data_IF_650064657845
#
_entry.id   IF_650064657845
#
_cell.length_a   1.000
_cell.length_b   1.000
_cell.length_c   1.000
_cell.angle_alpha   90.00
_cell.angle_beta   90.00
_cell.angle_gamma   90.00
#
_symmetry.space_group_name_H-M   'P 1'
#
loop_
_entity.id
_entity.type
_entity.pdbx_description
1 polymer ?
#
# COMPACT_ATOMS: atom_id res chain seq x y z
N UNK A 1 -10.77 18.22 -2.09
CA UNK A 1 -11.68 17.44 -3.41
C UNK A 1 -12.92 17.22 -2.22
N UNK A 2 -12.73 15.99 -1.22
CA UNK A 2 -13.87 15.53 -0.05
C UNK A 2 -13.29 15.61 1.52
N UNK A 3 -11.93 14.76 1.63
CA UNK A 3 -11.01 15.63 2.99
C UNK A 3 -11.32 16.73 3.34
N UNK A 4 -10.73 17.70 2.36
CA UNK A 4 -11.14 19.07 2.65
C UNK A 4 -12.61 19.57 3.18
N UNK A 5 -13.74 19.24 2.04
CA UNK A 5 -15.08 19.41 2.90
C UNK A 5 -15.28 18.08 3.96
N UNK A 6 -14.17 17.70 4.57
CA UNK A 6 -14.63 16.59 5.78
C UNK A 6 -15.64 15.76 5.54
N UNK A 7 -15.87 15.15 4.83
CA UNK A 7 -16.83 14.33 3.69
C UNK A 7 -16.30 13.08 4.08
N UNK A 8 -17.14 11.78 4.31
CA UNK A 8 -16.86 10.26 4.15
C UNK A 8 -17.15 10.21 3.10
N UNK A 9 -15.66 9.37 2.34
CA UNK A 9 -15.53 8.84 1.30
C UNK A 9 -15.65 7.40 1.06
N UNK A 10 -14.91 6.68 1.85
CA UNK A 10 -15.43 5.20 1.81
C UNK A 10 -14.91 4.90 0.64
N UNK A 11 -15.84 3.93 -0.30
CA UNK A 11 -15.95 3.04 -0.99
C UNK A 11 -16.26 4.35 -2.75
N UNK A 12 -16.07 4.99 -2.05
CA UNK A 12 -16.83 6.44 -3.52
C UNK A 12 -15.54 7.08 -4.26
N UNK A 13 -15.47 6.72 -5.32
CA UNK A 13 -14.02 6.75 -6.22
C UNK A 13 -14.16 7.80 -6.26
N UNK A 14 -13.34 9.00 -5.81
CA UNK A 14 -12.44 10.29 -5.65
C UNK A 14 -11.70 10.10 -5.98
N UNK A 15 -10.93 10.92 -7.34
CA UNK A 15 -9.49 11.10 -7.29
C UNK A 15 -8.73 11.92 -6.28
N UNK A 16 -7.44 12.19 -6.64
CA UNK A 16 -6.29 12.58 -5.93
C UNK A 16 -6.52 14.16 -6.11
N UNK A 17 -6.11 14.97 -4.88
CA UNK A 17 -5.81 16.25 -4.83
C UNK A 17 -4.60 16.81 -5.35
N UNK A 18 -4.13 17.82 -5.87
CA UNK A 18 -3.18 18.18 -6.53
C UNK A 18 -1.55 18.14 -5.40
N UNK A 19 -2.24 18.22 -3.77
CA UNK A 19 -1.13 17.82 -2.75
C UNK A 19 -1.39 16.07 -2.79
N UNK A 20 -2.17 14.93 -3.01
CA UNK A 20 -2.09 14.22 -3.32
C UNK A 20 -1.01 13.62 -4.46
N UNK A 21 -1.05 14.43 -5.23
CA UNK A 21 -0.16 14.29 -6.53
C UNK A 21 1.31 14.39 -6.34
N UNK A 22 1.49 15.54 -5.45
CA UNK A 22 3.14 15.51 -5.19
C UNK A 22 3.20 14.37 -3.97
N UNK A 23 2.49 14.14 -3.19
CA UNK A 23 2.71 13.51 -2.12
C UNK A 23 3.15 12.20 -2.79
N UNK A 24 2.61 11.27 -3.80
CA UNK A 24 2.32 10.49 -4.30
C UNK A 24 3.85 9.92 -5.16
N UNK A 25 4.06 11.50 -5.97
CA UNK A 25 5.16 11.70 -6.98
C UNK A 25 6.86 11.33 -5.46
N UNK A 26 6.75 12.63 -4.38
CA UNK A 26 7.39 12.30 -3.69
C UNK A 26 8.41 10.76 -3.20
N UNK A 27 7.12 10.13 -2.35
CA UNK A 27 7.09 8.48 -2.14
C UNK A 27 8.07 7.94 -2.79
N UNK A 28 7.32 8.20 -4.55
CA UNK A 28 7.90 7.33 -5.36
C UNK A 28 9.51 7.23 -5.36
N UNK A 29 10.04 8.77 -5.57
CA UNK A 29 11.92 9.03 -4.92
C UNK A 29 11.84 8.32 -3.95
N UNK A 30 11.70 8.16 -2.53
CA UNK A 30 11.49 7.52 -1.56
C UNK A 30 12.06 6.14 -1.95
N UNK A 31 11.49 5.70 -2.44
CA UNK A 31 11.05 4.10 -3.44
C UNK A 31 12.12 3.93 -4.78
N UNK A 32 12.62 4.95 -4.76
CA UNK A 32 13.24 5.02 -6.32
C UNK A 32 14.08 3.86 -6.56
N UNK A 33 15.08 3.53 -5.79
CA UNK A 33 15.92 2.50 -6.08
C UNK A 33 15.84 0.92 -5.66
N UNK A 34 14.50 1.09 -5.19
CA UNK A 34 13.91 -0.67 -4.15
C UNK A 34 13.14 -1.50 -5.44
N UNK A 35 13.58 -2.83 -5.19
CA UNK A 35 13.44 -3.96 -6.18
C UNK A 35 11.65 -3.72 -6.17
N UNK A 36 10.70 -4.16 -7.14
CA UNK A 36 9.53 -4.10 -7.28
C UNK A 36 9.46 -5.10 -8.56
N UNK A 37 8.68 -6.28 -7.80
CA UNK A 37 8.32 -7.23 -8.99
C UNK A 37 6.62 -7.32 -9.47
N UNK A 38 5.77 -6.76 -8.34
CA UNK A 38 4.54 -6.75 -8.92
C UNK A 38 3.82 -5.62 -7.30
N UNK A 39 2.68 -5.21 -8.39
CA UNK A 39 2.31 -3.68 -7.55
C UNK A 39 0.65 -4.33 -7.10
N UNK A 40 -0.09 -4.40 -5.98
CA UNK A 40 -1.03 -4.47 -5.80
C UNK A 40 -1.71 -3.22 -5.25
N UNK A 41 -2.78 -2.93 -6.00
CA UNK A 41 -3.50 -1.41 -5.75
C UNK A 41 -5.16 -2.14 -5.17
N UNK A 42 -6.00 -1.11 -4.95
CA UNK A 42 -7.18 -1.16 -4.51
C UNK A 42 -7.79 -0.78 -5.86
N UNK A 43 -9.24 -1.28 -5.77
CA UNK A 43 -9.82 -0.87 -6.78
C UNK A 43 -10.13 0.51 -7.21
N UNK A 44 -9.89 1.82 -6.23
CA UNK A 44 -10.41 2.90 -6.23
C UNK A 44 -9.37 3.58 -7.03
N UNK A 45 -9.71 5.02 -7.69
CA UNK A 45 -9.00 5.25 -8.61
C UNK A 45 -7.70 6.16 -7.92
N UNK A 46 -7.83 6.60 -6.47
CA UNK A 46 -6.75 7.50 -6.08
C UNK A 46 -5.76 6.41 -5.76
N UNK A 47 -5.99 5.39 -5.18
CA UNK A 47 -4.80 3.83 -5.14
C UNK A 47 -4.27 3.87 -6.27
N UNK A 48 -4.82 3.85 -7.57
CA UNK A 48 -4.45 3.39 -8.87
C UNK A 48 -3.30 4.61 -9.36
N UNK A 49 -4.01 6.25 -9.19
CA UNK A 49 -3.23 7.15 -9.62
C UNK A 49 -1.82 7.47 -8.38
N UNK A 50 -2.26 7.25 -7.36
CA UNK A 50 -1.17 7.17 -6.52
C UNK A 50 0.00 6.08 -7.09
N UNK A 51 0.19 4.79 -7.31
CA UNK A 51 0.59 3.68 -7.65
C UNK A 51 1.15 3.70 -8.75
N UNK A 52 0.36 4.72 -10.02
CA UNK A 52 1.47 4.69 -10.96
C UNK A 52 2.00 6.15 -11.29
N UNK A 53 1.49 7.07 -10.74
CA UNK A 53 2.86 8.24 -9.94
C UNK A 53 3.78 8.50 -9.69
N UNK A 54 3.85 7.06 -8.08
CA UNK A 54 5.07 6.85 -7.33
C UNK A 54 5.77 5.74 -8.51
N UNK A 55 5.58 4.77 -9.04
CA UNK A 55 6.24 4.12 -10.44
C UNK A 55 7.04 5.30 -11.42
N UNK A 56 6.37 5.93 -11.83
CA UNK A 56 7.07 6.68 -12.98
C UNK A 56 7.98 7.64 -12.17
N UNK A 57 8.33 7.71 -11.18
CA UNK A 57 10.02 8.06 -10.77
C UNK A 57 10.39 6.90 -10.52
N UNK A 58 10.15 5.89 -10.42
CA UNK A 58 11.08 4.81 -9.83
C UNK A 58 12.26 4.44 -10.90
N UNK A 59 12.99 4.40 -10.62
CA UNK A 59 14.74 3.64 -11.49
C UNK A 59 15.27 2.23 -12.20
N UNK A 60 14.32 1.35 -11.69
CA UNK A 60 14.22 0.22 -12.65
C UNK A 60 13.74 0.69 -14.06
N UNK A 61 12.78 1.40 -14.50
CA UNK A 61 12.60 1.48 -15.63
C UNK A 61 11.51 0.56 -16.53
N UNK A 62 11.07 -0.33 -15.24
CA UNK A 62 10.30 -1.12 -15.77
C UNK A 62 9.01 0.10 -16.32
N UNK A 63 8.20 -0.57 -16.83
CA UNK A 63 7.02 0.17 -17.31
C UNK A 63 5.87 -0.91 -16.00
N UNK A 64 5.13 0.14 -15.22
CA UNK A 64 3.54 -0.36 -14.56
C UNK A 64 2.67 -0.55 -15.73
N UNK A 65 2.00 -2.15 -15.63
CA UNK A 65 1.04 -2.60 -16.40
C UNK A 65 -0.27 -2.58 -15.26
N UNK A 66 -0.94 -1.89 -15.81
CA UNK A 66 -2.55 -2.68 -15.31
C UNK A 66 -2.66 -4.00 -15.71
N UNK A 67 -3.02 -5.05 -14.94
CA UNK A 67 -3.28 -6.54 -15.35
C UNK A 67 -5.18 -6.34 -15.43
N UNK A 68 -5.96 -6.80 -16.48
CA UNK A 68 -7.08 -6.70 -16.92
C UNK A 68 -7.52 -8.13 -17.19
N UNK A 69 -8.11 -8.22 -15.65
CA UNK A 69 -8.79 -9.91 -15.80
C UNK A 69 -9.89 -9.79 -15.17
N UNK A 70 -10.55 -8.83 -16.05
CA UNK A 70 -12.31 -8.97 -15.52
C UNK A 70 -12.87 -9.79 -16.72
N UNK A 71 -12.32 -9.83 -17.37
CA UNK A 71 -13.15 -10.93 -18.61
C UNK A 71 -12.02 -11.38 -19.09
N UNK A 72 -12.23 -12.91 -20.34
CA UNK A 72 -11.39 -13.40 -21.02
C UNK A 72 -11.22 -12.06 -22.21
N UNK A 73 -11.72 -11.58 -22.65
CA UNK A 73 -11.55 -10.65 -23.91
C UNK A 73 -10.77 -9.70 -23.28
N UNK A 74 -10.79 -9.28 -21.79
CA UNK A 74 -10.00 -8.09 -21.47
C UNK A 74 -8.50 -8.26 -21.11
N UNK A 75 -8.12 -9.95 -21.17
CA UNK A 75 -7.31 -10.70 -20.77
C UNK A 75 -6.49 -10.71 -22.37
N UNK A 76 -6.91 -10.84 -23.34
CA UNK A 76 -6.35 -11.12 -24.91
C UNK A 76 -5.75 -10.08 -24.91
N UNK A 77 -6.72 -8.83 -25.08
CA UNK A 77 -6.46 -7.30 -25.40
C UNK A 77 -5.24 -6.93 -24.68
N UNK A 78 -5.04 -6.99 -23.04
CA UNK A 78 -3.66 -6.45 -22.48
C UNK A 78 -2.80 -7.56 -22.65
N UNK A 79 -2.69 -8.37 -23.54
CA UNK A 79 -1.30 -9.47 -23.38
C UNK A 79 -0.34 -9.10 -23.91
N UNK A 80 1.05 -9.08 -23.45
CA UNK A 80 2.05 -8.47 -24.18
C UNK A 80 2.61 -9.93 -24.56
N UNK A 81 2.82 -9.62 -26.02
CA UNK A 81 3.41 -11.02 -26.92
C UNK A 81 4.81 -10.72 -27.08
N UNK A 82 5.67 -9.94 -26.64
CA UNK A 82 7.14 -9.72 -26.18
C UNK A 82 8.15 -9.67 -25.17
N UNK A 83 8.24 -11.24 -25.19
CA UNK A 83 9.18 -11.21 -23.72
C UNK A 83 10.21 -10.54 -23.44
N UNK A 84 10.81 -10.05 -24.11
CA UNK A 84 11.57 -8.56 -23.12
C UNK A 84 10.96 -7.54 -22.82
N UNK A 85 10.07 -7.24 -23.05
CA UNK A 85 9.01 -6.36 -22.93
C UNK A 85 8.25 -6.74 -21.96
N UNK A 86 7.57 -8.37 -21.63
CA UNK A 86 6.98 -8.86 -20.57
C UNK A 86 7.91 -8.23 -18.92
N UNK A 87 9.01 -8.60 -19.21
CA UNK A 87 10.29 -9.06 -18.59
C UNK A 87 10.60 -7.24 -17.65
N UNK A 88 10.62 -6.13 -18.88
CA UNK A 88 10.85 -4.87 -18.58
C UNK A 88 9.46 -4.36 -18.09
N UNK A 89 8.50 -5.25 -17.83
CA UNK A 89 6.90 -4.61 -17.15
C UNK A 89 7.09 -5.22 -15.83
N UNK A 90 6.09 -4.25 -14.87
CA UNK A 90 5.64 -4.21 -13.30
C UNK A 90 4.40 -4.67 -13.47
N UNK A 91 3.90 -5.47 -13.58
CA UNK A 91 2.39 -6.51 -13.42
C UNK A 91 1.85 -5.31 -12.42
N UNK A 92 0.50 -4.94 -12.32
CA UNK A 92 -0.25 -3.93 -11.39
C UNK A 92 -1.71 -4.47 -11.32
N UNK A 93 -1.98 -4.90 -10.36
CA UNK A 93 -2.85 -5.97 -10.48
C UNK A 93 -3.48 -5.41 -8.94
N UNK A 94 -4.89 -4.87 -9.83
CA UNK A 94 -6.66 -4.28 -8.99
C UNK A 94 -7.22 -5.41 -7.74
N UNK A 95 -7.67 -5.19 -6.43
CA UNK A 95 -8.03 -5.90 -5.93
C UNK A 95 -8.95 -4.84 -4.77
N UNK A 96 -10.58 -5.16 -5.18
CA UNK A 96 -11.83 -4.40 -3.93
C UNK A 96 -11.63 -4.95 -2.68
N UNK A 97 -11.27 -6.07 -2.75
CA UNK A 97 -10.57 -6.49 -1.03
C UNK A 97 -9.52 -5.22 -0.58
N UNK A 98 -9.09 -4.52 -1.36
CA UNK A 98 -7.75 -3.75 -0.77
C UNK A 98 -8.72 -2.75 -0.64
N UNK A 99 -10.12 -2.10 -0.84
CA UNK A 99 -10.32 -0.76 -0.81
C UNK A 99 -10.23 -0.55 0.37
N UNK A 100 -10.72 1.01 0.30
CA UNK A 100 -11.05 1.50 1.92
C UNK A 100 -12.76 0.99 2.86
N UNK A 101 -12.35 0.69 3.97
CA UNK A 101 -13.67 0.40 4.84
C UNK A 101 -15.16 1.20 4.02
N UNK A 102 -15.63 0.68 3.41
CA UNK A 102 -17.20 1.16 3.49
C UNK A 102 -17.90 1.58 4.42
N UNK A 103 -18.50 3.26 4.25
CA UNK A 103 -19.02 3.92 5.16
C UNK A 103 -20.79 3.64 5.14
N UNK A 104 -21.33 2.94 4.39
CA UNK A 104 -22.52 2.84 4.05
C UNK A 104 -23.46 3.91 3.53
N UNK A 105 -24.74 4.21 4.32
CA UNK A 105 -25.30 5.42 4.48
C UNK A 105 -24.70 6.68 4.44
N UNK A 106 -23.32 6.44 5.37
CA UNK A 106 -22.95 7.92 5.52
C UNK A 106 -21.74 8.75 4.43
N UNK A 107 -21.39 7.87 3.46
CA UNK A 107 -20.59 8.32 1.75
C UNK A 107 -21.43 9.55 1.80
N UNK A 108 -20.74 10.70 1.58
CA UNK A 108 -20.54 12.08 1.52
C UNK A 108 -21.27 12.87 1.88
N UNK A 109 -22.12 12.40 2.87
CA UNK A 109 -22.20 13.53 4.52
C UNK A 109 -21.08 13.93 4.94
N UNK A 110 -21.11 14.92 5.36
CA UNK A 110 -19.86 16.02 6.65
C UNK A 110 -19.87 15.02 7.73
N UNK A 111 -18.68 15.14 8.21
CA UNK A 111 -18.52 14.20 9.86
C UNK A 111 -19.22 15.54 10.72
N UNK A 112 -18.77 16.12 10.80
CA UNK A 112 -19.49 17.36 11.97
C UNK A 112 -20.40 17.17 11.75
N UNK A 113 -21.60 17.26 10.78
CA UNK A 113 -23.23 17.46 10.49
C UNK A 113 -23.86 15.59 11.05
N UNK A 114 -22.98 15.20 10.57
CA UNK A 114 -23.75 13.74 10.92
C UNK A 114 -23.36 13.34 12.34
N UNK A 115 -22.59 14.17 13.14
CA UNK A 115 -22.31 13.89 14.44
C UNK A 115 -23.03 15.17 15.38
N UNK A 116 -23.68 16.05 14.24
CA UNK A 116 -24.89 16.88 15.04
C UNK A 116 -25.76 16.16 15.39
N UNK A 117 -26.40 15.41 13.91
CA UNK A 117 -27.65 14.80 14.04
C UNK A 117 -27.65 13.58 14.48
N UNK A 118 -26.78 12.46 14.39
CA UNK A 118 -26.58 11.21 14.99
C UNK A 118 -26.15 11.06 16.38
N UNK A 119 -25.08 11.73 17.15
CA UNK A 119 -25.13 12.15 18.15
C UNK A 119 -23.23 11.54 18.07
N UNK A 120 -22.26 12.69 18.61
CA UNK A 120 -20.90 12.58 18.32
C UNK A 120 -20.65 11.41 18.88
N UNK A 121 -20.78 10.78 20.13
CA UNK A 121 -20.61 9.56 20.63
C UNK A 121 -20.78 8.09 19.43
N UNK A 122 -21.46 8.19 18.72
CA UNK A 122 -22.52 7.11 17.39
C UNK A 122 -21.21 7.36 16.58
N UNK A 123 -21.10 8.34 16.13
CA UNK A 123 -19.88 9.00 14.64
C UNK A 123 -18.54 8.54 15.37
N UNK A 124 -18.11 8.86 16.99
CA UNK A 124 -17.10 8.00 16.71
C UNK A 124 -16.62 6.67 17.06
N UNK A 125 -17.73 5.77 18.20
CA UNK A 125 -17.80 4.79 17.31
C UNK A 125 -17.71 3.76 15.93
N UNK A 126 -18.76 4.80 14.85
CA UNK A 126 -18.51 4.14 13.68
C UNK A 126 -16.77 4.51 13.20
N UNK A 127 -16.51 5.61 13.47
CA UNK A 127 -14.65 5.60 13.37
C UNK A 127 -14.26 5.05 13.70
N UNK A 128 -14.44 4.64 15.34
CA UNK A 128 -12.72 4.34 15.53
C UNK A 128 -13.09 3.25 16.25
N UNK A 129 -14.34 2.57 16.51
CA UNK A 129 -14.40 0.80 16.82
C UNK A 129 -14.06 0.14 16.08
N UNK A 130 -14.04 -1.12 16.55
CA UNK A 130 -13.16 -2.54 15.52
C UNK A 130 -14.42 -3.13 15.20
N UNK A 131 -15.77 -2.81 15.77
CA UNK A 131 -17.19 -4.02 15.48
C UNK A 131 -18.03 -2.86 14.97
N UNK A 132 -18.19 -1.70 15.40
CA UNK A 132 -18.85 -0.79 15.20
C UNK A 132 -19.39 -0.86 13.45
N UNK A 133 -20.53 -0.82 12.99
CA UNK A 133 -21.06 -0.78 11.51
C UNK A 133 -21.65 0.38 11.43
N UNK A 134 -21.33 1.43 9.92
CA UNK A 134 -21.98 2.44 10.01
C UNK A 134 -23.68 1.43 9.26
N UNK A 135 -24.45 2.38 9.26
CA UNK A 135 -25.65 2.30 8.47
C UNK A 135 -25.44 1.52 7.04
N UNK A 136 -25.42 0.37 6.79
CA UNK A 136 -25.34 -0.58 5.48
C UNK A 136 -23.98 -0.15 5.09
N UNK A 137 -23.11 -0.10 6.35
CA UNK A 137 -21.37 0.00 6.02
C UNK A 137 -20.72 -1.42 5.91
N UNK A 138 -19.26 -1.14 6.24
CA UNK A 138 -18.92 -2.25 6.74
C UNK A 138 -18.07 -1.63 8.42
N UNK A 139 -17.62 -2.46 8.97
CA UNK A 139 -16.97 -2.65 10.48
C UNK A 139 -15.20 -2.70 10.13
N UNK A 140 -14.33 -2.40 10.69
CA UNK A 140 -12.98 -2.58 10.92
C UNK A 140 -12.64 -3.65 10.74
N UNK A 141 -13.09 -4.78 11.59
CA UNK A 141 -13.26 -6.02 11.51
C UNK A 141 -13.72 -6.57 10.09
N UNK A 142 -15.03 -6.27 9.52
CA UNK A 142 -15.09 -6.65 8.43
C UNK A 142 -13.98 -6.60 7.09
N UNK A 143 -13.23 -5.02 7.02
CA UNK A 143 -12.62 -4.77 5.94
C UNK A 143 -11.08 -5.80 6.49
N UNK A 144 -11.03 -6.09 7.43
CA UNK A 144 -9.70 -6.65 8.16
C UNK A 144 -10.13 -8.13 7.45
N UNK A 145 -11.03 -8.87 7.60
CA UNK A 145 -11.17 -9.93 7.14
C UNK A 145 -11.36 -10.43 5.93
N UNK A 146 -11.26 -9.12 4.81
CA UNK A 146 -11.45 -9.24 2.92
C UNK A 146 -9.73 -9.08 2.86
N UNK A 147 -9.34 -7.32 3.51
CA UNK A 147 -8.36 -7.49 3.48
C UNK A 147 -7.15 -8.26 3.66
N UNK A 148 -7.26 -9.16 4.83
CA UNK A 148 -6.05 -10.44 5.02
C UNK A 148 -6.06 -11.38 4.68
N UNK A 149 -7.29 -11.92 4.39
CA UNK A 149 -7.90 -12.99 3.47
C UNK A 149 -7.05 -12.83 2.28
N UNK A 150 -7.43 -11.94 1.55
CA UNK A 150 -6.64 -11.69 0.19
C UNK A 150 -4.84 -11.46 -0.08
N UNK A 151 -4.59 -10.80 0.91
CA UNK A 151 -3.28 -10.46 1.60
C UNK A 151 -2.75 -11.69 1.72
N UNK A 152 -3.05 -13.08 2.22
CA UNK A 152 -2.67 -14.39 2.40
C UNK A 152 -2.78 -14.80 1.18
N UNK A 153 -3.77 -14.69 0.43
CA UNK A 153 -3.66 -16.02 -0.58
C UNK A 153 -3.47 -15.28 -2.01
N UNK A 154 -2.68 -14.40 -2.19
CA UNK A 154 -2.57 -13.60 -3.27
C UNK A 154 -1.30 -12.38 -2.96
N UNK A 155 -1.11 -11.91 -1.58
CA UNK A 155 0.37 -11.57 -1.45
C UNK A 155 1.44 -12.30 -1.11
N UNK A 156 1.28 -12.53 -0.43
CA UNK A 156 2.31 -13.82 0.43
C UNK A 156 2.63 -15.00 -0.08
N UNK A 157 1.95 -15.72 -1.28
CA UNK A 157 2.72 -16.64 -2.01
C UNK A 157 3.69 -15.99 -2.88
N UNK A 158 3.59 -14.50 -3.42
CA UNK A 158 4.42 -13.73 -3.95
C UNK A 158 5.76 -13.94 -3.73
N UNK A 159 5.85 -12.70 -1.80
CA UNK A 159 6.89 -13.38 -1.31
C UNK A 159 7.33 -14.15 -0.82
N UNK A 160 6.77 -15.31 -1.03
CA UNK A 160 7.31 -16.64 -0.62
C UNK A 160 7.97 -17.43 -2.06
N UNK A 161 7.48 -16.91 -3.24
CA UNK A 161 8.49 -16.77 -3.98
C UNK A 161 9.27 -16.02 -5.25
N UNK A 162 9.44 -15.16 -3.98
CA UNK A 162 10.76 -14.38 -4.02
C UNK A 162 10.41 -13.10 -4.82
N UNK A 163 9.74 -12.79 -4.74
CA UNK A 163 9.06 -11.37 -5.41
C UNK A 163 9.10 -10.13 -4.26
N UNK A 164 9.72 -9.03 -5.13
CA UNK A 164 9.39 -7.87 -3.80
C UNK A 164 8.04 -6.90 -4.18
N UNK A 165 7.28 -7.17 -3.59
CA UNK A 165 5.87 -6.33 -3.82
C UNK A 165 5.58 -4.97 -3.17
N UNK A 166 4.50 -4.22 -3.42
CA UNK A 166 3.84 -3.24 -3.59
C UNK A 166 2.77 -3.65 -3.38
N UNK A 167 2.35 -3.03 -2.33
CA UNK A 167 1.12 -2.84 -1.96
C UNK A 167 0.56 -1.26 -1.72
N UNK A 168 -0.65 -0.32 -2.11
CA UNK A 168 -1.18 1.00 -2.53
C UNK A 168 -2.49 0.58 -1.98
N UNK A 169 -2.28 1.06 -0.58
CA UNK A 169 -4.37 0.63 -0.55
C UNK A 169 -4.77 2.01 0.17
N UNK A 170 -5.42 1.94 0.98
CA UNK A 170 -6.10 2.77 1.96
C UNK A 170 -5.95 2.79 3.50
N UNK A 171 -6.46 3.60 4.30
CA UNK A 171 -5.88 3.73 5.83
C UNK A 171 -6.48 2.23 6.59
N UNK A 172 -7.71 2.20 6.35
CA UNK A 172 -7.95 0.91 7.37
C UNK A 172 -8.05 -0.56 6.79
N UNK A 173 -7.71 -0.69 5.28
CA UNK A 173 -7.41 -2.08 4.46
C UNK A 173 -6.11 -2.01 4.81
N UNK A 174 -4.87 -1.04 5.19
CA UNK A 174 -3.33 -1.38 5.50
C UNK A 174 -3.29 -1.63 7.00
N UNK A 175 -4.36 -0.44 7.72
CA UNK A 175 -4.40 -0.96 9.22
C UNK A 175 -4.35 -2.05 9.69
N UNK A 176 -5.43 -3.01 8.48
CA UNK A 176 -5.65 -4.22 8.62
C UNK A 176 -4.59 -5.15 8.61
N UNK A 177 -3.96 -5.37 7.42
CA UNK A 177 -2.72 -5.76 6.63
C UNK A 177 -1.77 -5.98 8.42
N UNK A 178 -1.63 -4.23 8.48
CA UNK A 178 -0.43 -4.30 9.61
C UNK A 178 -1.00 -4.64 11.00
N UNK A 179 -2.00 -4.85 11.56
CA UNK A 179 -2.69 -5.97 12.87
C UNK A 179 -2.56 -7.09 12.56
N UNK A 180 -2.57 -7.94 11.46
CA UNK A 180 -1.98 -8.89 10.74
C UNK A 180 -0.54 -9.33 11.00
N UNK A 181 0.68 -8.58 10.03
CA UNK A 181 1.72 -8.43 9.85
C UNK A 181 2.88 -8.44 11.43
N UNK A 182 1.91 -7.52 12.49
CA UNK A 182 2.65 -7.03 13.58
C UNK A 182 2.11 -7.55 14.74
N UNK A 183 1.20 -8.25 14.38
CA UNK A 183 0.14 -9.12 15.52
C UNK A 183 -0.60 -8.33 16.30
N UNK A 184 -1.15 -7.06 15.93
CA UNK A 184 -1.92 -6.21 16.78
C UNK A 184 -3.11 -6.75 17.55
N UNK A 185 -3.34 -6.20 18.40
CA UNK A 185 -4.63 -6.44 19.53
C UNK A 185 -5.68 -4.95 18.56
N UNK A 186 -7.17 -5.84 18.58
CA UNK A 186 -8.19 -4.64 18.22
C UNK A 186 -7.75 -3.31 19.49
N UNK A 187 -7.12 -3.31 20.23
CA UNK A 187 -6.91 -1.64 20.62
C UNK A 187 -5.64 -1.19 20.19
N UNK A 188 -4.85 -2.05 19.84
CA UNK A 188 -3.67 -1.34 19.23
C UNK A 188 -4.10 -0.58 17.70
N UNK A 189 -4.55 -1.24 17.08
CA UNK A 189 -4.71 -0.95 15.51
C UNK A 189 -5.95 0.20 15.55
N UNK A 190 -6.53 0.68 16.73
CA UNK A 190 -7.24 1.87 16.28
C UNK A 190 -6.82 3.04 16.65
N UNK A 191 -5.80 2.97 17.44
CA UNK A 191 -4.65 3.91 17.83
C UNK A 191 -3.33 3.89 16.59
N UNK A 192 -3.54 3.35 15.95
CA UNK A 192 -2.09 3.00 14.68
C UNK A 192 -2.55 4.36 13.42
N UNK A 193 -1.57 4.90 13.89
CA UNK A 193 -1.63 6.18 13.10
C UNK A 193 -0.60 5.98 11.62
N UNK A 194 -1.09 6.30 10.58
CA UNK A 194 -0.38 6.04 9.17
C UNK A 194 -0.04 7.28 8.37
N UNK A 195 0.90 7.61 8.61
CA UNK A 195 1.54 8.58 7.53
C UNK A 195 1.20 8.76 6.22
N UNK A 196 0.54 9.53 5.27
CA UNK A 196 0.29 10.15 4.25
C UNK A 196 1.52 9.92 3.10
N UNK A 197 1.54 8.94 2.05
CA UNK A 197 2.89 9.19 1.13
C UNK A 197 4.11 9.13 1.73
N UNK A 198 4.35 7.85 3.12
CA UNK A 198 5.19 7.51 3.28
C UNK A 198 5.32 5.92 3.04
N UNK A 199 5.90 5.30 2.44
CA UNK A 199 6.07 4.14 2.40
C UNK A 199 6.61 3.10 3.59
N UNK A 200 6.22 2.17 4.01
CA UNK A 200 6.65 1.48 4.99
C UNK A 200 6.54 0.34 4.40
N UNK A 201 8.25 -0.39 4.88
CA UNK A 201 9.10 -1.35 4.34
C UNK A 201 9.01 -2.66 5.49
N UNK A 202 8.59 -3.94 4.96
CA UNK A 202 8.91 -5.27 5.70
C UNK A 202 10.00 -5.64 4.45
N UNK A 203 10.73 -6.29 5.61
CA UNK A 203 11.51 -7.74 5.01
C UNK A 203 10.66 -8.77 5.54
N UNK A 204 10.46 -9.94 4.49
CA UNK A 204 9.75 -11.23 4.34
C UNK A 204 11.25 -12.16 4.27
N UNK A 205 10.81 -13.30 5.47
CA UNK A 205 12.07 -13.68 5.69
C UNK A 205 11.58 -15.11 6.37
N UNK A 206 11.91 -15.96 6.09
CA UNK A 206 11.67 -17.73 7.04
C UNK A 206 9.99 -17.27 7.01
N UNK A 207 9.16 -17.15 6.41
CA UNK A 207 7.43 -16.90 6.51
C UNK A 207 7.24 -15.83 8.02
N UNK A 208 8.30 -14.65 7.98
CA UNK A 208 7.86 -13.76 9.28
C UNK A 208 8.34 -12.15 8.60
N UNK A 209 7.54 -11.30 8.84
CA UNK A 209 7.53 -10.05 8.45
C UNK A 209 8.54 -9.20 9.61
N UNK A 210 9.24 -8.47 9.37
CA UNK A 210 10.58 -7.68 9.97
C UNK A 210 10.14 -6.26 9.53
N UNK A 211 9.47 -5.23 10.67
CA UNK A 211 9.04 -3.91 9.92
C UNK A 211 10.43 -2.67 10.25
N UNK A 212 10.92 -2.64 9.32
CA UNK A 212 12.21 -1.40 8.92
C UNK A 212 11.97 -0.26 9.34
N UNK A 213 10.54 0.17 9.30
CA UNK A 213 10.40 1.78 8.94
C UNK A 213 10.29 2.13 7.94
N UNK A 214 9.90 3.51 7.55
CA UNK A 214 9.90 4.44 5.79
C UNK A 214 11.58 4.10 5.18
N UNK A 215 11.59 3.71 3.83
CA UNK A 215 13.03 4.14 3.48
C UNK A 215 13.72 5.53 3.87
N UNK A 216 14.78 5.83 4.02
CA UNK A 216 15.13 7.06 3.79
C UNK A 216 15.50 7.68 2.16
N UNK A 217 14.37 8.58 2.35
CA UNK A 217 15.13 9.41 0.65
C UNK A 217 16.08 9.71 0.68
N UNK A 218 16.63 9.38 -0.60
CA UNK A 218 18.17 9.59 -0.86
C UNK A 218 18.68 10.72 -0.44
N UNK A 219 19.50 10.77 0.58
CA UNK A 219 20.57 11.59 0.91
C UNK A 219 21.76 11.05 1.35
N UNK A 220 21.62 9.42 2.13
CA UNK A 220 22.54 8.35 2.46
C UNK A 220 22.30 7.08 2.58
N UNK A 221 23.08 6.22 1.83
CA UNK A 221 23.02 5.14 1.93
C UNK A 221 22.84 4.35 3.29
N UNK A 222 21.67 5.10 3.95
CA UNK A 222 21.75 4.86 5.04
C UNK A 222 20.71 2.90 5.42
N UNK A 223 21.01 2.26 5.76
CA UNK A 223 20.01 1.08 6.08
C UNK A 223 20.21 -0.28 4.91
N UNK A 224 20.38 0.45 3.89
CA UNK A 224 20.51 -0.48 2.36
C UNK A 224 21.96 -0.83 2.29
N UNK A 225 22.87 -0.77 2.79
CA UNK A 225 23.95 -1.22 2.55
C UNK A 225 23.49 -2.41 1.79
N UNK A 226 24.00 -2.49 0.81
CA UNK A 226 24.07 -3.38 -0.33
C UNK A 226 24.53 -5.13 -0.15
N UNK A 227 24.31 -6.16 -0.29
CA UNK A 227 24.68 -7.52 -0.41
C UNK A 227 24.77 -7.55 -2.11
N UNK A 228 25.98 -8.18 -2.67
CA UNK A 228 26.39 -8.54 -3.38
C UNK A 228 25.65 -9.70 -4.01
N UNK A 229 25.20 -9.09 -5.59
CA UNK A 229 25.74 -10.52 -6.59
C UNK A 229 26.12 -9.42 -8.08
N UNK A 230 27.32 -9.46 -8.19
CA UNK A 230 28.16 -8.57 -9.15
C UNK A 230 27.34 -7.70 -10.24
N UNK A 231 28.31 -6.61 -9.88
CA UNK A 231 28.83 -6.24 -11.15
C UNK A 231 29.54 -4.68 -10.45
N UNK A 232 30.87 -5.12 -10.67
CA UNK A 232 32.26 -3.94 -10.38
C UNK A 232 32.37 -3.66 -8.83
N UNK A 233 33.92 -4.03 -8.78
CA UNK A 233 34.76 -3.93 -8.13
C UNK A 233 35.25 -2.76 -7.88
N UNK A 234 36.08 -2.28 -6.63
CA UNK A 234 37.12 -0.75 -6.31
C UNK A 234 36.83 0.45 -5.86
N UNK A 235 36.65 0.67 -4.95
CA UNK A 235 37.60 1.55 -3.88
C UNK A 235 37.37 1.57 -2.69
N UNK A 236 37.78 1.06 -1.50
CA UNK A 236 38.52 2.28 -0.24
C UNK A 236 37.37 1.88 1.00
N UNK A 237 38.16 1.15 1.71
CA UNK A 237 38.04 0.41 3.31
C UNK A 237 37.46 1.57 3.94
N UNK A 238 36.24 1.02 5.00
CA UNK A 238 35.68 1.06 6.25
C UNK A 238 34.36 1.36 6.86
N UNK A 239 33.59 -0.09 6.83
CA UNK A 239 32.41 0.13 7.86
C UNK A 239 32.17 -1.01 8.76
N UNK A 240 32.08 -0.58 9.75
CA UNK A 240 31.73 -1.78 10.91
C UNK A 240 30.40 -2.09 11.13
N UNK A 241 29.92 -2.60 11.45
CA UNK A 241 28.55 -3.69 12.58
C UNK A 241 27.45 -3.00 12.02
N UNK A 242 26.42 -3.58 11.41
CA UNK A 242 25.45 -4.59 11.26
C UNK A 242 25.50 -5.75 10.75
N UNK A 243 26.06 -6.72 10.26
CA UNK A 243 25.35 -7.48 9.47
C UNK A 243 24.47 -8.34 9.68
N UNK A 244 23.38 -8.31 8.95
CA UNK A 244 21.92 -9.03 8.46
C UNK A 244 21.87 -9.61 7.19
N UNK A 245 22.69 -10.97 7.02
CA UNK A 245 22.58 -11.32 5.20
C UNK A 245 21.02 -11.23 5.02
N UNK A 246 21.13 -10.34 3.85
CA UNK A 246 19.78 -10.19 3.43
C UNK A 246 19.87 -11.52 1.87
N UNK A 247 20.85 -12.10 1.80
CA UNK A 247 20.43 -13.51 0.81
C UNK A 247 19.19 -14.30 1.37
N UNK A 248 18.45 -14.24 0.15
CA UNK A 248 17.16 -15.42 0.44
C UNK A 248 16.16 -13.94 1.28
N UNK A 249 15.68 -13.04 1.68
CA UNK A 249 15.06 -12.02 1.87
C UNK A 249 14.25 -11.50 0.55
N UNK A 250 12.95 -11.12 1.23
CA UNK A 250 12.10 -9.96 -0.31
C UNK A 250 11.61 -9.03 0.62
N UNK A 251 11.42 -7.96 -0.28
CA UNK A 251 10.64 -6.48 0.73
C UNK A 251 9.42 -6.89 -0.25
N UNK A 252 8.35 -6.38 1.32
CA UNK A 252 6.67 -5.91 1.04
C UNK A 252 6.89 -4.40 1.69
N UNK A 253 6.82 -3.59 0.80
CA UNK A 253 5.88 -2.22 0.58
C UNK A 253 4.49 -2.31 0.62
N UNK A 254 4.67 -1.31 2.19
CA UNK A 254 2.66 -1.40 1.84
C UNK A 254 3.16 0.31 2.26
N UNK A 255 2.47 0.51 1.01
CA UNK A 255 2.18 2.48 0.38
C UNK A 255 0.72 2.52 1.19
N UNK A 256 0.88 4.12 1.46
CA UNK A 256 -0.35 4.54 2.10
C UNK A 256 -0.71 5.42 1.51
N UNK A 257 -2.29 5.23 0.82
CA UNK A 257 -2.90 6.38 -0.38
C UNK A 257 -2.88 7.87 0.16
N UNK A 258 -2.19 8.77 -0.73
CA UNK A 258 -2.24 9.67 0.05
C UNK A 258 -3.74 10.77 -0.72
N UNK A 259 -4.44 10.42 0.77
CA UNK A 259 -6.08 11.24 0.77
C UNK A 259 -5.70 12.66 1.52
N UNK A 260 -4.54 13.19 2.05
CA UNK A 260 -4.60 14.01 3.24
C UNK A 260 -4.05 15.77 2.40
N UNK A 261 -5.13 16.08 2.86
CA UNK A 261 -5.76 18.00 2.67
C UNK A 261 -5.35 18.04 1.10
#
# INVERSE_FOLDING_TARGET
MWNEKNLFTGCVDVPLTNKGVEEAIEAGKRIRHLPIDVVYISALIRSQMTAMLALTEHHCKKVPIIIHNETEQAKLWSQIYSEGTEMQSVPVIKAWQLNERMYGELQGYNKQETAERCGKEQVYKWRRSYDAQPPNGESLEMCLRRAVTYFKEQVEPQLSGGKNVMVVAHANSLRSILMYLDKLTAEEVIHLELSTGVPMLYIYKGNQFIRRGSPLGSMEAGVYAYTEVRYLFCLTNVCHSVGVSLVGSFHLFLYFEVLQM
#
